data_IF_344627510405
#
_entry.id   IF_344627510405
#
_cell.length_a   1.000
_cell.length_b   1.000
_cell.length_c   1.000
_cell.angle_alpha   90.00
_cell.angle_beta   90.00
_cell.angle_gamma   90.00
#
_symmetry.space_group_name_H-M   'P 1'
#
loop_
_entity.id
_entity.type
_entity.pdbx_description
1 polymer ?
#
# COMPACT_ATOMS: atom_id res chain seq x y z
N UNK A 1 5.42 -19.27 -10.44
CA UNK A 1 6.39 -20.41 -9.34
C UNK A 1 5.52 -20.27 -7.73
N UNK A 2 5.91 -21.23 -7.17
CA UNK A 2 4.59 -21.73 -6.02
C UNK A 2 5.68 -21.00 -4.96
N UNK A 3 4.80 -20.44 -3.84
CA UNK A 3 5.10 -19.66 -2.77
C UNK A 3 6.26 -20.85 -1.89
N UNK A 4 5.58 -21.96 -2.18
CA UNK A 4 6.77 -23.33 -0.98
C UNK A 4 7.97 -23.11 -1.79
N UNK A 5 8.36 -23.26 -3.14
CA UNK A 5 9.73 -22.42 -3.60
C UNK A 5 10.35 -21.77 -3.15
N UNK A 6 9.66 -20.09 -2.97
CA UNK A 6 10.05 -19.19 -2.20
C UNK A 6 11.22 -19.36 -1.17
N UNK A 7 9.71 -19.74 -0.07
CA UNK A 7 10.37 -19.63 0.90
C UNK A 7 11.36 -21.60 1.11
N UNK A 8 11.84 -21.84 0.62
CA UNK A 8 12.66 -22.57 0.70
C UNK A 8 14.23 -22.13 0.04
N UNK A 9 13.99 -20.88 -0.91
CA UNK A 9 15.04 -20.63 -1.39
C UNK A 9 15.19 -19.59 -0.53
N UNK A 10 14.69 -19.02 0.40
CA UNK A 10 14.80 -18.14 1.59
C UNK A 10 16.06 -18.89 2.93
N UNK A 11 14.91 -20.20 2.86
CA UNK A 11 16.35 -20.74 3.96
C UNK A 11 17.49 -21.17 3.46
N UNK A 12 17.60 -21.42 2.01
CA UNK A 12 19.04 -21.58 1.57
C UNK A 12 19.88 -20.68 1.74
N UNK A 13 19.37 -19.19 1.33
CA UNK A 13 20.11 -18.36 0.95
C UNK A 13 20.45 -17.68 2.39
N UNK A 14 19.42 -17.46 3.28
CA UNK A 14 19.53 -16.63 5.46
C UNK A 14 19.44 -17.37 5.98
N UNK A 15 19.43 -18.74 5.85
CA UNK A 15 19.45 -20.38 6.49
C UNK A 15 17.78 -20.71 7.22
N UNK A 16 17.98 -22.16 7.63
CA UNK A 16 16.73 -22.59 8.33
C UNK A 16 16.00 -21.84 9.00
N UNK A 17 15.99 -21.36 9.77
CA UNK A 17 15.34 -20.56 10.73
C UNK A 17 14.36 -19.87 9.77
N UNK A 18 14.19 -19.45 8.49
CA UNK A 18 13.57 -18.87 7.47
C UNK A 18 12.61 -19.81 6.89
N UNK A 19 12.05 -20.82 7.37
CA UNK A 19 11.18 -22.25 6.91
C UNK A 19 9.77 -21.53 6.61
N UNK A 20 8.94 -22.15 6.12
CA UNK A 20 7.35 -21.68 6.05
C UNK A 20 6.53 -21.12 7.52
N UNK A 21 7.37 -21.92 8.40
CA UNK A 21 6.64 -21.69 9.80
C UNK A 21 6.73 -20.26 10.16
N UNK A 22 7.92 -19.83 10.12
CA UNK A 22 8.61 -18.42 10.11
C UNK A 22 7.68 -17.71 9.47
N UNK A 23 8.17 -17.79 8.74
CA UNK A 23 6.81 -17.08 7.29
C UNK A 23 5.69 -16.44 7.94
N UNK A 24 4.94 -17.82 7.79
CA UNK A 24 3.30 -17.75 8.68
C UNK A 24 3.51 -17.05 9.56
N UNK A 25 4.06 -17.53 10.81
CA UNK A 25 3.98 -16.81 11.97
C UNK A 25 4.18 -15.61 11.91
N UNK A 26 5.51 -14.59 11.08
CA UNK A 26 5.58 -13.48 10.98
C UNK A 26 4.19 -12.84 9.88
N UNK A 27 3.68 -13.14 9.18
CA UNK A 27 2.25 -12.87 8.36
C UNK A 27 1.05 -12.61 9.65
N UNK A 28 1.28 -13.47 10.69
CA UNK A 28 0.00 -13.08 11.76
C UNK A 28 0.56 -12.31 12.58
N UNK A 29 1.70 -12.27 12.92
CA UNK A 29 1.89 -11.18 14.12
C UNK A 29 1.98 -9.86 13.51
N UNK A 30 2.38 -9.50 11.78
CA UNK A 30 2.21 -8.28 11.39
C UNK A 30 0.50 -7.87 10.87
N UNK A 31 -0.53 -8.74 10.50
CA UNK A 31 -1.49 -8.90 10.53
C UNK A 31 -2.63 -8.51 11.84
N UNK A 32 -1.52 -8.91 13.25
CA UNK A 32 -2.21 -8.66 14.29
C UNK A 32 -2.07 -7.25 15.03
N UNK A 33 -0.82 -6.91 14.36
CA UNK A 33 -0.04 -6.22 14.68
C UNK A 33 -0.73 -4.56 14.30
N UNK A 34 -0.91 -4.49 13.04
CA UNK A 34 -1.22 -3.31 11.64
C UNK A 34 -2.72 -3.43 11.72
N UNK A 35 -3.57 -4.96 11.64
CA UNK A 35 -4.82 -4.98 11.46
C UNK A 35 -5.17 -5.46 9.89
N UNK A 36 -4.38 -5.84 9.32
CA UNK A 36 -4.18 -6.39 7.98
C UNK A 36 -5.21 -5.26 7.41
N UNK A 37 -5.46 -5.89 5.47
CA UNK A 37 -6.34 -4.70 4.60
C UNK A 37 -7.35 -4.24 5.57
N UNK A 38 -8.33 -4.81 5.97
CA UNK A 38 -9.19 -4.91 6.66
C UNK A 38 -9.59 -4.12 8.19
N UNK A 39 -8.46 -4.03 8.47
CA UNK A 39 -8.53 -3.94 10.75
C UNK A 39 -7.77 -3.00 10.61
N UNK A 40 -6.99 -2.27 9.43
CA UNK A 40 -5.92 -1.08 9.75
C UNK A 40 -6.77 0.08 9.97
N UNK A 41 -6.67 0.54 11.49
CA UNK A 41 -7.33 1.77 12.00
C UNK A 41 -5.80 2.87 12.80
N UNK A 42 -5.55 3.96 11.55
CA UNK A 42 -5.37 4.83 11.95
C UNK A 42 -5.66 6.23 11.29
N UNK A 43 -5.36 7.32 11.39
CA UNK A 43 -5.36 9.06 11.35
C UNK A 43 -4.17 9.16 11.02
N UNK A 44 -4.46 10.32 10.08
CA UNK A 44 -3.58 11.16 8.92
C UNK A 44 -2.84 9.98 8.39
N UNK A 45 -2.88 8.85 7.42
CA UNK A 45 -2.10 8.10 6.47
C UNK A 45 -3.10 8.31 5.52
N UNK A 46 -3.11 8.60 4.06
CA UNK A 46 -3.31 8.59 2.92
C UNK A 46 -3.07 7.25 2.29
N UNK A 47 -4.04 6.49 1.54
CA UNK A 47 -3.59 5.05 0.80
C UNK A 47 -3.98 5.38 -0.47
N UNK A 48 -3.12 5.81 -1.37
CA UNK A 48 -2.80 6.22 -2.66
C UNK A 48 -2.79 4.44 -3.61
N UNK A 49 -3.19 4.18 -4.82
CA UNK A 49 -3.04 3.46 -5.32
C UNK A 49 -3.30 3.23 -6.87
N UNK A 50 -2.86 3.27 -8.05
CA UNK A 50 -2.77 2.82 -9.10
C UNK A 50 -3.46 1.58 -9.57
N UNK A 51 -4.75 1.90 -10.03
CA UNK A 51 -5.72 0.31 -10.54
C UNK A 51 -5.29 -0.21 -11.38
N UNK A 52 -3.98 0.58 -11.92
CA UNK A 52 -3.16 -0.39 -13.03
C UNK A 52 -2.11 -1.61 -12.36
N UNK A 53 -1.70 -1.07 -11.29
CA UNK A 53 -0.57 -1.74 -10.42
C UNK A 53 -1.36 -3.06 -9.78
N UNK A 54 -0.72 -4.21 -10.10
CA UNK A 54 -1.23 -5.18 -9.38
C UNK A 54 -1.05 -5.48 -8.11
N UNK A 55 -0.46 -4.70 -7.41
CA UNK A 55 -0.15 -4.61 -6.19
C UNK A 55 -1.36 -3.74 -5.20
N UNK A 56 -2.22 -2.78 -6.50
CA UNK A 56 -3.68 -2.63 -5.52
C UNK A 56 -4.64 -3.67 -4.79
N UNK A 57 -4.66 -4.57 -5.49
CA UNK A 57 -5.08 -5.71 -5.25
C UNK A 57 -4.67 -6.18 -3.27
N UNK A 58 -3.89 -5.49 -2.70
CA UNK A 58 -3.11 -6.34 -1.55
C UNK A 58 -3.48 -4.66 -0.99
N UNK A 59 -3.87 -3.54 -1.27
CA UNK A 59 -4.43 -2.26 -0.88
C UNK A 59 -5.45 -1.90 -0.14
N UNK A 60 -5.31 -1.23 0.36
CA UNK A 60 -6.88 -0.15 1.09
C UNK A 60 -7.18 0.65 -0.45
N UNK A 61 -8.66 -0.18 -0.55
CA UNK A 61 -9.01 0.68 -2.31
C UNK A 61 -10.63 1.29 -1.64
N UNK A 62 -10.67 1.49 -0.72
CA UNK A 62 -12.36 1.99 0.04
C UNK A 62 -11.98 2.83 1.47
N UNK A 63 -12.03 3.78 1.57
CA UNK A 63 -12.12 4.82 2.63
C UNK A 63 -12.99 4.27 4.20
N UNK A 64 -12.27 3.37 4.89
CA UNK A 64 -13.24 2.79 5.90
C UNK A 64 -13.05 4.10 7.13
N UNK A 65 -12.11 5.26 7.67
CA UNK A 65 -11.88 6.41 7.74
C UNK A 65 -11.68 7.48 7.43
N UNK A 66 -12.30 8.83 7.24
CA UNK A 66 -12.85 9.82 6.95
C UNK A 66 -10.95 10.34 7.39
N UNK A 67 -10.61 9.99 8.27
CA UNK A 67 -9.11 10.80 8.78
C UNK A 67 -8.05 9.77 7.90
N UNK A 68 -8.19 8.94 7.34
CA UNK A 68 -7.11 8.73 6.22
C UNK A 68 -8.27 7.61 5.07
N UNK A 69 -8.08 8.50 4.42
CA UNK A 69 -8.17 8.22 2.92
C UNK A 69 -7.86 7.26 1.99
N UNK A 70 -8.41 6.74 1.20
CA UNK A 70 -8.19 5.99 -0.45
C UNK A 70 -8.18 6.31 -1.42
N UNK A 71 -7.16 6.30 -1.89
CA UNK A 71 -7.39 7.15 -3.13
C UNK A 71 -6.58 6.30 -4.36
N UNK A 72 -8.15 5.89 -5.19
CA UNK A 72 -7.79 5.27 -6.28
C UNK A 72 -7.83 5.81 -7.58
N UNK A 73 -6.16 5.97 -8.31
CA UNK A 73 -6.04 6.58 -9.42
C UNK A 73 -5.94 5.92 -10.97
N UNK A 74 -6.93 6.24 -10.98
CA UNK A 74 -7.39 5.56 -12.45
C UNK A 74 -6.02 5.35 -13.72
N UNK A 75 -5.77 4.56 -14.65
CA UNK A 75 -4.91 4.75 -15.72
C UNK A 75 -3.32 4.65 -15.07
N UNK A 76 -3.12 4.32 -13.98
CA UNK A 76 -1.74 4.50 -13.09
C UNK A 76 -1.35 3.45 -12.85
N UNK A 77 -0.23 3.11 -12.63
CA UNK A 77 0.40 1.99 -12.36
C UNK A 77 1.40 2.56 -10.81
N UNK A 78 2.40 1.68 -10.57
CA UNK A 78 3.05 1.42 -9.42
C UNK A 78 3.46 2.72 -8.93
N UNK A 79 2.62 3.33 -8.25
CA UNK A 79 3.29 4.20 -6.81
C UNK A 79 3.65 5.60 -8.38
N UNK A 80 2.41 5.76 -8.79
CA UNK A 80 2.54 6.82 -10.25
C UNK A 80 2.50 8.56 -9.70
N UNK A 81 1.90 8.69 -7.90
CA UNK A 81 1.19 9.96 -7.88
C UNK A 81 2.69 10.35 -7.25
N UNK A 82 3.60 9.61 -6.59
CA UNK A 82 5.21 9.78 -6.30
C UNK A 82 5.79 10.40 -7.25
N UNK A 83 5.85 10.43 -8.36
CA UNK A 83 6.95 11.12 -9.48
C UNK A 83 6.45 12.39 -9.87
N UNK A 84 7.53 13.07 -9.91
CA UNK A 84 7.55 14.18 -10.61
C UNK A 84 6.32 14.46 -11.69
N UNK A 85 5.72 15.87 -11.16
CA UNK A 85 4.62 15.90 -12.24
C UNK A 85 5.02 16.17 -13.87
N UNK A 86 4.15 16.19 -14.63
CA UNK A 86 4.40 15.91 -16.30
C UNK A 86 3.03 17.01 -16.28
N UNK A 87 3.55 17.59 -17.55
CA UNK A 87 2.11 18.10 -18.34
C UNK A 87 1.22 17.43 -18.95
N UNK A 88 1.46 16.12 -19.23
CA UNK A 88 0.99 15.26 -20.21
C UNK A 88 0.25 14.13 -19.27
N UNK A 89 0.29 14.31 -17.75
CA UNK A 89 -0.13 13.33 -16.58
C UNK A 89 -1.57 13.20 -16.44
N UNK A 90 -1.96 12.04 -16.65
CA UNK A 90 -3.66 11.92 -16.49
C UNK A 90 -4.27 12.81 -15.72
N UNK A 91 -5.76 13.08 -16.29
CA UNK A 91 -6.28 14.24 -15.31
C UNK A 91 -6.39 13.57 -13.62
N UNK A 92 -6.62 12.01 -13.75
CA UNK A 92 -6.69 11.15 -12.62
C UNK A 92 -5.87 11.67 -11.71
N UNK A 93 -4.51 11.86 -11.86
CA UNK A 93 -3.01 11.75 -11.57
C UNK A 93 -2.91 12.75 -10.71
N UNK A 94 -3.44 13.87 -11.54
CA UNK A 94 -3.26 15.58 -11.35
C UNK A 94 -4.92 15.80 -10.49
N UNK A 95 -5.46 15.22 -9.87
CA UNK A 95 -6.81 15.42 -9.24
C UNK A 95 -6.40 14.46 -8.26
N UNK A 96 -5.66 13.38 -8.28
CA UNK A 96 -4.98 12.94 -6.91
C UNK A 96 -3.88 13.28 -6.02
N UNK A 97 -3.08 14.10 -6.56
CA UNK A 97 -1.98 14.63 -6.42
C UNK A 97 -2.62 16.19 -5.28
N UNK A 98 -3.30 16.91 -6.17
CA UNK A 98 -4.42 17.77 -5.07
C UNK A 98 -5.05 17.16 -4.13
N UNK A 99 -5.23 16.41 -4.74
CA UNK A 99 -6.57 15.63 -3.25
C UNK A 99 -5.30 15.61 -1.79
N UNK A 100 -4.40 14.51 -2.23
CA UNK A 100 -3.12 14.18 -1.51
C UNK A 100 -2.74 15.90 -0.53
N UNK A 101 -2.14 16.76 -1.06
CA UNK A 101 -1.28 18.03 -1.28
C UNK A 101 -2.42 18.48 -0.11
N UNK A 102 -3.93 18.71 -0.27
CA UNK A 102 -5.15 19.28 0.69
C UNK A 102 -5.21 18.33 1.93
N UNK A 103 -5.17 17.18 2.00
CA UNK A 103 -5.10 16.32 2.97
C UNK A 103 -3.99 16.75 4.11
N UNK A 104 -2.70 16.34 3.48
CA UNK A 104 -1.37 16.92 4.00
C UNK A 104 -1.44 18.48 4.47
N UNK A 105 -2.18 19.38 3.76
CA UNK A 105 -2.24 20.61 4.55
C UNK A 105 -2.95 20.63 5.37
N UNK A 106 -4.36 20.55 5.31
CA UNK A 106 -5.13 20.68 6.51
C UNK A 106 -4.73 19.81 7.84
N UNK A 107 -3.67 18.65 7.62
CA UNK A 107 -2.87 18.20 8.71
C UNK A 107 -1.55 18.84 9.34
N UNK A 108 -0.92 20.07 8.54
CA UNK A 108 -0.09 21.09 9.09
C UNK A 108 -0.61 22.38 9.73
N UNK A 109 -1.93 22.75 9.50
CA UNK A 109 -2.32 23.61 10.15
C UNK A 109 -3.58 23.42 11.53
N UNK A 110 -3.60 22.16 11.55
CA UNK A 110 -4.53 21.53 12.92
C UNK A 110 -4.00 20.33 13.52
#
# INVERSE_FOLDING_TARGET
MPVDWLVKECGQIFGDAYDSSAVYTAIEKTNAFYGGVAGFNTSRVIFPNGNHDPWSALGNLHSQNLRSPSIVIDGTAHCGDMYVEADDDLPSLKKARKLIERHMTAWMYH
#
